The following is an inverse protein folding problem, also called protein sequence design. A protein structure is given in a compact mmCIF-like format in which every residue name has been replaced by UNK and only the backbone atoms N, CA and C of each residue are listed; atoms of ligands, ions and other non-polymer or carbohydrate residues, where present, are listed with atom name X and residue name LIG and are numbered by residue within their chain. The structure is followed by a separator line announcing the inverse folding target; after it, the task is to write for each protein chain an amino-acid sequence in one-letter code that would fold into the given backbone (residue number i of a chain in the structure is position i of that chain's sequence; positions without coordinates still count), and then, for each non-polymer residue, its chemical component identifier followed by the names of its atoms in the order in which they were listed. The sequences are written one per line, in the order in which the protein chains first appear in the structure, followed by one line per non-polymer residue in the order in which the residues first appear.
data_IF_148390634668
#
_entry.id   IF_148390634668
#
_cell.length_a   1.000
_cell.length_b   1.000
_cell.length_c   1.000
_cell.angle_alpha   90.00
_cell.angle_beta   90.00
_cell.angle_gamma   90.00
#
_symmetry.space_group_name_H-M   'P 1'
#
loop_
_entity.id
_entity.type
_entity.pdbx_description
1 polymer ?
#
# COMPACT_ATOMS: atom_id res chain seq x y z
N UNK A 1 9.53 3.61 8.42
CA UNK A 1 9.14 5.06 6.71
C UNK A 1 9.13 6.07 8.12
N UNK A 2 9.81 6.70 7.75
CA UNK A 2 10.01 8.10 8.27
C UNK A 2 9.10 9.11 7.46
N UNK A 3 8.39 9.87 8.17
CA UNK A 3 8.05 11.07 7.13
C UNK A 3 8.68 11.82 6.37
N UNK A 4 9.45 12.27 6.29
CA UNK A 4 10.88 12.21 5.26
C UNK A 4 10.99 11.44 4.37
N UNK A 5 11.41 9.71 4.85
CA UNK A 5 10.97 8.52 3.48
C UNK A 5 10.12 8.58 3.13
N UNK A 6 8.81 8.40 3.35
CA UNK A 6 7.49 8.75 2.82
C UNK A 6 7.51 10.06 1.93
N UNK A 7 7.58 11.23 1.98
CA UNK A 7 8.12 11.87 1.02
C UNK A 7 9.09 11.36 -0.20
N UNK A 8 9.86 11.03 0.33
CA UNK A 8 11.04 10.73 -0.62
C UNK A 8 10.37 9.55 -1.68
N UNK A 9 9.84 8.64 -0.90
CA UNK A 9 9.22 7.45 -1.91
C UNK A 9 8.34 8.04 -2.96
N UNK A 10 7.41 8.90 -2.12
CA UNK A 10 6.23 9.85 -3.36
C UNK A 10 6.88 10.61 -4.35
N UNK A 11 7.91 11.21 -4.20
CA UNK A 11 8.31 12.33 -4.81
C UNK A 11 9.05 11.30 -6.29
N UNK A 12 9.90 9.95 -5.16
CA UNK A 12 10.84 9.30 -6.16
C UNK A 12 9.94 8.49 -7.40
N UNK A 13 8.38 8.75 -6.97
CA UNK A 13 7.14 7.85 -8.25
C UNK A 13 6.79 9.14 -9.05
N UNK A 14 7.08 10.66 -9.13
CA UNK A 14 6.66 11.46 -9.42
C UNK A 14 5.50 11.74 -9.53
N UNK A 15 4.84 11.70 -8.25
CA UNK A 15 3.33 11.45 -8.00
C UNK A 15 3.17 12.93 -6.85
N UNK A 16 2.19 13.48 -7.48
CA UNK A 16 1.47 14.58 -6.15
C UNK A 16 0.84 14.03 -5.10
N UNK A 17 0.53 14.72 -4.15
CA UNK A 17 0.10 14.50 -2.57
C UNK A 17 -1.66 13.75 -3.07
N UNK A 18 -2.37 14.21 -4.04
CA UNK A 18 -3.26 13.55 -4.57
C UNK A 18 -3.43 12.47 -5.14
N UNK A 19 -2.50 12.21 -5.81
CA UNK A 19 -2.83 11.09 -6.45
C UNK A 19 -1.58 9.67 -5.66
N UNK A 20 -0.87 9.61 -4.92
CA UNK A 20 -0.59 8.92 -3.91
C UNK A 20 -1.40 8.80 -2.59
N UNK A 21 -2.47 9.94 -2.47
CA UNK A 21 -3.87 9.18 -1.96
C UNK A 21 -4.75 8.33 -2.62
N UNK A 22 -5.01 8.62 -3.75
CA UNK A 22 -6.10 7.75 -5.13
C UNK A 22 -5.00 6.32 -5.06
N UNK A 23 -3.60 6.09 -5.52
CA UNK A 23 -3.18 5.20 -5.28
C UNK A 23 -3.31 4.33 -3.99
N UNK A 24 -2.69 5.19 -3.28
CA UNK A 24 -3.06 3.94 -1.49
C UNK A 24 -4.42 4.13 -1.06
N UNK A 25 -5.53 4.59 -1.92
CA UNK A 25 -6.78 4.40 -1.08
C UNK A 25 -7.21 5.28 -0.09
N UNK A 26 -6.58 6.73 0.18
CA UNK A 26 -6.06 7.64 0.89
C UNK A 26 -7.22 8.43 1.33
N UNK A 27 -7.71 9.29 2.12
CA UNK A 27 -7.91 10.87 1.85
C UNK A 27 -6.62 11.70 1.73
N UNK A 28 -6.30 12.36 0.83
CA UNK A 28 -4.84 13.21 1.01
C UNK A 28 -4.50 13.61 1.90
N UNK A 29 -5.11 14.32 2.80
CA UNK A 29 -5.04 14.76 4.34
C UNK A 29 -4.08 14.01 4.85
N UNK A 30 -4.07 12.15 4.33
CA UNK A 30 -3.36 11.60 5.26
C UNK A 30 -2.17 11.44 4.84
N UNK A 31 -1.74 11.63 3.68
CA UNK A 31 -0.61 11.80 2.76
C UNK A 31 -0.13 12.92 3.76
N UNK A 32 -0.50 14.01 3.69
CA UNK A 32 0.14 15.58 4.45
C UNK A 32 0.67 14.86 5.96
N UNK A 33 -0.63 14.73 6.51
CA UNK A 33 -0.10 13.63 7.88
C UNK A 33 1.13 12.91 7.89
N UNK A 34 1.31 11.77 7.22
CA UNK A 34 2.35 11.37 7.06
C UNK A 34 3.85 12.09 7.16
N UNK A 35 3.68 12.86 5.51
CA UNK A 35 5.32 13.17 5.50
C UNK A 35 5.24 14.42 5.93
N UNK A 36 4.00 14.88 7.26
CA UNK A 36 4.66 15.96 8.38
C UNK A 36 4.52 15.15 9.72
N UNK A 37 4.47 14.04 9.36
CA UNK A 37 4.90 13.05 10.80
C UNK A 37 4.09 13.67 11.69
N UNK A 38 2.95 14.36 11.62
CA UNK A 38 2.25 14.75 12.93
C UNK A 38 0.25 15.09 12.04
N UNK A 39 -0.59 14.63 13.27
CA UNK A 39 -1.94 15.02 13.19
C UNK A 39 -2.12 16.43 14.33
N UNK A 40 -3.13 17.11 13.81
CA UNK A 40 -3.29 17.77 15.15
C UNK A 40 -2.41 18.06 16.30
N UNK A 41 -1.15 18.24 16.10
CA UNK A 41 0.12 18.58 17.03
C UNK A 41 0.57 17.26 17.91
N UNK A 42 -0.25 15.99 17.50
CA UNK A 42 0.41 14.58 18.08
C UNK A 42 1.25 14.17 16.97
N UNK A 43 2.24 13.63 17.50
CA UNK A 43 3.10 12.80 16.56
C UNK A 43 2.10 11.62 15.54
N UNK A 44 2.16 11.65 14.94
CA UNK A 44 2.12 10.10 13.72
C UNK A 44 2.78 9.65 12.95
N UNK A 45 2.88 8.17 13.06
CA UNK A 45 3.56 7.54 12.27
C UNK A 45 2.95 6.38 10.71
N UNK A 46 3.77 6.55 9.15
CA UNK A 46 2.74 5.74 8.72
C UNK A 46 3.04 4.11 9.10
N UNK A 47 1.25 3.58 8.81
CA UNK A 47 1.13 2.60 9.37
C UNK A 47 1.71 1.75 8.75
N UNK A 48 1.54 0.19 9.24
CA UNK A 48 2.09 -1.06 8.56
C UNK A 48 1.69 -1.28 7.03
N UNK A 49 0.45 -1.44 7.35
CA UNK A 49 -0.62 -1.11 5.51
C UNK A 49 -0.20 -0.44 4.99
N UNK A 50 -0.10 0.75 5.26
CA UNK A 50 0.65 2.41 4.09
C UNK A 50 2.20 1.79 3.76
N UNK A 51 3.00 1.23 4.69
CA UNK A 51 4.13 0.82 4.12
C UNK A 51 4.36 -0.36 3.65
N UNK A 52 3.59 -0.99 3.88
CA UNK A 52 3.77 -1.92 2.67
C UNK A 52 2.89 -1.90 1.42
N UNK A 53 1.57 -1.30 1.49
CA UNK A 53 1.39 -0.60 0.40
C UNK A 53 2.63 0.69 -0.60
N UNK A 54 3.14 0.91 -0.01
CA UNK A 54 4.43 2.15 -0.67
C UNK A 54 5.25 1.10 -1.61
N UNK A 55 5.55 0.18 -0.93
CA UNK A 55 6.45 -1.15 -1.47
C UNK A 55 6.18 -1.33 -2.20
N UNK A 56 4.86 -2.11 -2.22
CA UNK A 56 4.06 -2.80 -3.32
C UNK A 56 4.22 -1.91 -4.67
N UNK A 57 3.55 -0.30 -4.68
CA UNK A 57 3.37 0.46 -5.45
C UNK A 57 5.08 1.03 -6.20
N UNK A 58 5.77 1.03 -5.42
CA UNK A 58 7.48 1.22 -5.66
C UNK A 58 8.35 -0.01 -6.71
N UNK A 59 7.45 -1.21 -6.40
CA UNK A 59 7.75 -2.70 -6.98
C UNK A 59 6.78 -2.55 -8.59
N UNK A 60 5.72 -1.83 -8.86
CA UNK A 60 4.93 -1.75 -9.97
C UNK A 60 3.40 -2.22 -9.52
N UNK A 61 3.33 -2.93 -8.35
CA UNK A 61 1.57 -3.46 -8.33
C UNK A 61 1.07 -2.48 -6.93
N UNK A 62 -0.25 -2.08 -8.09
CA UNK A 62 -0.94 -1.55 -8.02
C UNK A 62 -2.32 -1.93 -7.24
N UNK A 63 -2.35 -3.60 -7.33
CA UNK A 63 -3.57 -4.12 -7.52
C UNK A 63 -3.42 -5.06 -7.38
N UNK A 64 -4.12 -6.49 -6.50
CA UNK A 64 -3.52 -7.49 -5.93
C UNK A 64 -5.14 -8.74 -5.27
N UNK A 65 -5.50 -9.34 -6.61
CA UNK A 65 -6.98 -9.78 -6.36
C UNK A 65 -6.52 -11.48 -5.29
N UNK A 66 -5.21 -11.88 -4.54
CA UNK A 66 -5.14 -12.28 -3.59
C UNK A 66 -4.62 -13.80 -4.67
N UNK A 67 -4.33 -14.84 -3.38
CA UNK A 67 -3.28 -16.14 -4.53
C UNK A 67 -3.94 -16.74 -4.93
N UNK A 68 -3.93 -17.33 -6.22
CA UNK A 68 -4.58 -18.66 -7.22
C UNK A 68 -5.10 -19.35 -6.00
N UNK A 69 -6.68 -19.45 -6.31
CA UNK A 69 -6.70 -20.57 -6.28
C UNK A 69 -6.49 -22.01 -6.02
N UNK A 70 -6.83 -22.77 -5.11
CA UNK A 70 -5.80 -24.05 -5.22
C UNK A 70 -6.73 -24.73 -5.84
N UNK A 71 -6.04 -25.80 -7.05
CA UNK A 71 -6.63 -26.71 -7.89
C UNK A 71 -7.04 -27.70 -7.09
N UNK A 72 -8.95 -27.66 -6.89
CA UNK A 72 -9.18 -29.29 -6.24
C UNK A 72 -8.61 -30.41 -7.10
N UNK A 73 -7.75 -30.92 -5.80
CA UNK A 73 -7.23 -32.98 -6.40
C UNK A 73 -8.30 -33.33 -6.85
N UNK A 74 -8.15 -33.89 -8.26
CA UNK A 74 -9.43 -34.46 -9.11
C UNK A 74 -9.31 -35.71 -8.17
N UNK A 75 -10.85 -36.06 -7.55
CA UNK A 75 -11.52 -36.98 -6.75
C UNK A 75 -10.95 -38.22 -7.66
N UNK A 76 -10.28 -38.87 -6.50
CA UNK A 76 -10.10 -40.28 -7.15
C UNK A 76 -11.13 -41.16 -7.49
N UNK A 77 -10.98 -41.67 -9.09
CA UNK A 77 -12.03 -42.31 -10.07
C UNK A 77 -11.78 -43.74 -9.24
N UNK A 78 -13.33 -43.83 -8.65
CA UNK A 78 -13.68 -44.77 -8.19
C UNK A 78 -13.43 -46.13 -9.05
N UNK A 79 -12.70 -47.01 -8.50
CA UNK A 79 -12.66 -48.36 -9.29
C UNK A 79 -13.85 -49.05 -9.26
N UNK A 80 -14.77 -49.28 -10.17
CA UNK A 80 -15.32 -50.45 -10.54
C UNK A 80 -14.81 -51.87 -9.68
#
# INVERSE_FOLDING_TARGET
MKPADFKRWRKGLGLSQKEAAEMLGLKRRMVQYYEKGQRDGKKVGVPKIVRLACYALADGVADYGGPPKPKRAAKPEKRV
#
